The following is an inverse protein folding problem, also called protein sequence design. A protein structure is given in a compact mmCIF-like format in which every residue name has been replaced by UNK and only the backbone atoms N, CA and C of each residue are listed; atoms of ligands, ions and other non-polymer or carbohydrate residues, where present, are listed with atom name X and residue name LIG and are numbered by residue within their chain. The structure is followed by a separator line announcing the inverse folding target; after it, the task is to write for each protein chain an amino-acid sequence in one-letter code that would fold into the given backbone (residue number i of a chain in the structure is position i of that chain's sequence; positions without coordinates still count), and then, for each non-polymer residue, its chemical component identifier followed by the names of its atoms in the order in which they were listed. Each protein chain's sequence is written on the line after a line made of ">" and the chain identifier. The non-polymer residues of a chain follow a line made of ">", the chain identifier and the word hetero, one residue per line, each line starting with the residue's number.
data_IF_806141887269
#
_entry.id   IF_806141887269
#
_cell.length_a   1.000
_cell.length_b   1.000
_cell.length_c   1.000
_cell.angle_alpha   90.00
_cell.angle_beta   90.00
_cell.angle_gamma   90.00
#
_symmetry.space_group_name_H-M   'P 1'
#
loop_
_entity.id
_entity.type
_entity.pdbx_description
1 polymer ?
#
# COMPACT_ATOMS: atom_id res chain seq x y z
N UNK A 1 -34.80 -0.68 -12.28
CA UNK A 1 -35.02 -1.47 -10.80
C UNK A 1 -33.92 -0.98 -9.63
N UNK A 2 -34.96 -0.39 -8.42
CA UNK A 2 -33.87 -0.48 -7.39
C UNK A 2 -32.93 -1.54 -6.93
N UNK A 3 -31.95 -1.69 -6.85
CA UNK A 3 -31.10 -2.45 -5.37
C UNK A 3 -31.74 -2.40 -4.35
N UNK A 4 -32.01 -3.80 -3.75
CA UNK A 4 -31.99 -3.72 -2.03
C UNK A 4 -31.26 -3.08 -1.56
N UNK A 5 -29.93 -2.89 -1.88
CA UNK A 5 -28.82 -2.20 -0.93
C UNK A 5 -28.14 -2.09 -1.98
N UNK A 6 -26.64 -1.03 -1.49
CA UNK A 6 -26.00 -0.39 -2.17
C UNK A 6 -24.54 -0.53 -0.84
N UNK A 7 -22.94 -0.55 -1.75
CA UNK A 7 -22.39 -0.27 -0.31
C UNK A 7 -22.40 0.78 0.47
N UNK A 8 -22.61 0.51 1.72
CA UNK A 8 -22.31 1.68 2.54
C UNK A 8 -21.35 3.81 2.08
N UNK A 9 -21.95 4.52 2.33
CA UNK A 9 -21.29 5.73 1.99
C UNK A 9 -19.94 6.01 2.72
N UNK A 10 -18.89 6.05 1.88
CA UNK A 10 -17.48 5.71 2.20
C UNK A 10 -16.59 4.61 2.39
N UNK A 11 -16.99 3.38 1.49
CA UNK A 11 -16.95 2.32 1.25
C UNK A 11 -16.58 2.48 -0.15
N UNK A 12 -16.05 1.66 -0.95
CA UNK A 12 -15.87 0.94 -2.20
C UNK A 12 -15.39 -0.16 -2.43
N UNK A 13 -16.28 -0.63 -3.38
CA UNK A 13 -15.59 -2.37 -3.92
C UNK A 13 -14.58 -1.82 -5.08
N UNK A 14 -13.41 -2.99 -4.64
CA UNK A 14 -12.32 -3.37 -5.35
C UNK A 14 -12.94 -4.05 -6.51
N UNK A 15 -13.10 -3.74 -7.82
CA UNK A 15 -13.34 -4.66 -8.83
C UNK A 15 -12.37 -5.21 -9.88
N UNK A 16 -12.49 -6.37 -10.50
CA UNK A 16 -11.71 -7.12 -10.99
C UNK A 16 -10.40 -6.46 -12.01
N UNK A 17 -10.95 -5.45 -12.40
CA UNK A 17 -10.28 -4.53 -13.65
C UNK A 17 -9.37 -3.40 -12.91
N UNK A 18 -9.53 -3.48 -11.24
CA UNK A 18 -8.76 -2.44 -10.59
C UNK A 18 -7.55 -3.19 -9.56
N UNK A 19 -8.61 -4.63 -9.08
CA UNK A 19 -7.74 -5.16 -8.33
C UNK A 19 -6.44 -6.25 -8.88
N UNK A 20 -6.01 -6.07 -9.66
CA UNK A 20 -4.38 -6.15 -10.22
C UNK A 20 -3.40 -4.98 -9.60
N UNK A 21 -4.04 -3.34 -10.01
CA UNK A 21 -3.08 -2.57 -9.41
C UNK A 21 -2.95 -2.50 -7.94
N UNK A 22 -3.75 -3.02 -7.37
CA UNK A 22 -3.86 -3.21 -6.22
C UNK A 22 -2.75 -4.22 -5.62
N UNK A 23 -3.03 -5.10 -6.03
CA UNK A 23 -2.09 -6.62 -5.99
C UNK A 23 -0.41 -6.62 -5.99
N UNK A 24 -0.56 -5.26 -7.15
CA UNK A 24 1.30 -4.69 -7.70
C UNK A 24 1.11 -3.76 -6.61
N UNK A 25 0.63 -2.68 -5.90
CA UNK A 25 0.96 -1.99 -4.94
C UNK A 25 1.26 -2.44 -3.85
N UNK A 26 0.55 -3.17 -3.36
CA UNK A 26 0.68 -4.20 -2.34
C UNK A 26 1.85 -5.39 -1.63
N UNK A 27 1.84 -6.05 -3.29
CA UNK A 27 3.06 -6.71 -3.15
C UNK A 27 4.33 -5.90 -3.43
N UNK A 28 4.42 -4.97 -4.14
CA UNK A 28 5.81 -3.99 -4.18
C UNK A 28 6.08 -3.43 -3.01
N UNK A 29 5.44 -2.92 -2.13
CA UNK A 29 5.37 -2.18 -0.54
C UNK A 29 6.05 -3.19 0.42
N UNK A 30 5.34 -4.56 0.54
CA UNK A 30 5.97 -5.82 1.10
C UNK A 30 7.28 -6.64 0.99
N UNK A 31 7.46 -6.25 -0.26
CA UNK A 31 9.21 -7.17 -1.22
C UNK A 31 9.75 -5.76 -0.39
N UNK A 32 9.53 -4.97 -0.71
CA UNK A 32 10.46 -3.49 -0.31
C UNK A 32 10.54 -3.72 1.04
N UNK A 33 9.68 -3.50 2.01
CA UNK A 33 9.95 -4.24 3.45
C UNK A 33 11.36 -4.73 3.94
N UNK A 34 10.43 -6.49 3.02
CA UNK A 34 11.43 -7.19 3.49
C UNK A 34 13.09 -7.34 2.48
N UNK A 35 13.40 -6.32 1.92
CA UNK A 35 14.96 -5.97 1.70
C UNK A 35 15.59 -5.55 2.49
N UNK A 36 14.66 -4.18 3.63
CA UNK A 36 15.02 -3.76 5.02
C UNK A 36 14.98 -4.94 6.32
N UNK A 37 14.31 -6.26 5.62
CA UNK A 37 14.39 -7.09 7.03
C UNK A 37 13.32 -6.88 7.65
N UNK A 38 11.98 -6.46 7.56
CA UNK A 38 10.66 -5.95 7.84
C UNK A 38 10.52 -7.40 7.43
N UNK A 39 9.34 -7.73 8.25
CA UNK A 39 8.68 -9.16 8.46
C UNK A 39 6.92 -9.03 8.53
N UNK A 40 5.81 -9.87 8.01
CA UNK A 40 4.76 -9.69 7.39
C UNK A 40 3.52 -9.95 9.25
N UNK A 41 3.43 -8.90 9.86
CA UNK A 41 2.37 -9.10 10.59
C UNK A 41 1.19 -9.09 10.48
N UNK A 42 -0.03 -10.13 10.75
CA UNK A 42 -1.26 -9.77 10.69
C UNK A 42 -1.92 -9.77 11.65
N UNK A 43 -2.81 -8.52 12.40
CA UNK A 43 -3.41 -8.30 13.42
C UNK A 43 -4.79 -8.76 13.15
N UNK A 44 -5.81 -8.77 14.40
CA UNK A 44 -7.01 -8.75 14.26
C UNK A 44 -7.80 -7.73 13.98
N UNK A 45 -8.76 -7.50 13.03
CA UNK A 45 -9.58 -6.12 12.25
C UNK A 45 -10.46 -5.65 13.49
N UNK A 46 -10.35 -6.09 14.27
CA UNK A 46 -11.25 -5.33 15.38
C UNK A 46 -10.36 -6.14 16.76
N UNK A 47 -10.49 -4.70 17.70
CA UNK A 47 -10.02 -5.38 19.24
C UNK A 47 -10.50 -4.34 20.46
N UNK A 48 -10.14 -4.69 21.63
CA UNK A 48 -11.25 -3.87 22.99
C UNK A 48 -10.21 -2.07 22.42
N UNK A 49 -11.63 -1.64 23.05
CA UNK A 49 -11.70 -0.26 22.40
C UNK A 49 -10.67 0.31 23.78
N UNK A 50 -10.17 0.07 24.76
CA UNK A 50 -8.96 0.69 25.60
C UNK A 50 -8.05 0.74 24.90
N UNK A 51 -7.74 -0.19 23.91
CA UNK A 51 -6.15 -0.34 23.05
C UNK A 51 -6.01 1.50 22.58
N UNK A 52 -7.36 1.07 21.59
CA UNK A 52 -7.58 2.67 21.31
C UNK A 52 -7.41 3.56 21.83
N UNK A 53 -7.89 4.18 22.71
CA UNK A 53 -8.19 5.33 23.85
C UNK A 53 -6.86 5.20 24.70
N UNK A 54 -6.39 4.19 25.05
CA UNK A 54 -5.11 4.27 25.98
C UNK A 54 -3.51 4.62 24.67
N UNK A 55 -3.80 4.44 23.70
CA UNK A 55 -2.87 4.32 22.51
C UNK A 55 -2.30 5.63 21.94
N UNK A 56 -3.31 5.72 21.31
CA UNK A 56 -4.14 6.80 20.30
C UNK A 56 -4.04 8.05 21.00
N UNK A 57 -4.72 8.57 22.13
CA UNK A 57 -4.81 9.78 23.08
C UNK A 57 -6.78 10.30 22.49
N UNK A 58 -7.27 10.01 23.97
CA UNK A 58 -8.04 10.63 24.09
C UNK A 58 -8.68 12.11 23.66
N UNK A 59 -7.42 12.82 23.38
CA UNK A 59 -7.72 14.19 22.98
C UNK A 59 -7.82 14.08 21.16
N UNK A 60 -7.65 12.94 20.40
CA UNK A 60 -7.68 12.84 19.14
C UNK A 60 -8.79 13.09 18.59
N UNK A 61 -8.95 13.78 17.19
CA UNK A 61 -9.96 13.41 16.27
C UNK A 61 -10.70 12.02 15.96
N UNK A 62 -10.25 11.08 16.02
CA UNK A 62 -10.23 9.67 15.59
C UNK A 62 -10.85 8.76 17.07
N UNK A 63 -10.03 9.34 18.07
CA UNK A 63 -10.78 8.76 19.28
C UNK A 63 -12.21 9.39 19.07
N UNK A 64 -12.24 10.32 19.84
CA UNK A 64 -13.23 11.15 19.79
C UNK A 64 -14.54 11.01 18.79
N UNK A 65 -14.54 11.18 17.57
CA UNK A 65 -15.53 11.05 16.65
C UNK A 65 -15.31 10.18 15.64
N UNK A 66 -14.31 9.19 15.66
CA UNK A 66 -13.85 8.62 14.24
C UNK A 66 -13.61 7.22 14.55
N UNK A 67 -13.58 6.28 15.44
CA UNK A 67 -13.99 5.18 15.99
C UNK A 67 -15.71 4.33 15.64
N UNK A 68 -15.13 3.10 14.75
CA UNK A 68 -16.42 2.59 14.52
C UNK A 68 -16.49 1.19 16.13
N UNK A 69 -17.04 1.49 17.22
CA UNK A 69 -17.23 1.28 18.08
C UNK A 69 -18.71 0.45 18.60
N UNK A 70 -18.45 -0.50 19.10
CA UNK A 70 -19.93 -1.55 19.28
C UNK A 70 -19.69 -2.48 20.48
N UNK A 71 -21.08 -3.05 20.64
CA UNK A 71 -20.49 -3.87 21.61
C UNK A 71 -21.26 -5.25 21.65
N UNK A 72 -20.13 -6.13 21.96
CA UNK A 72 -20.41 -7.71 21.78
C UNK A 72 -21.34 -8.36 22.63
N UNK A 73 -21.30 -9.49 21.99
CA UNK A 73 -22.78 -10.27 22.87
C UNK A 73 -21.96 -10.76 24.27
N UNK A 74 -21.02 -10.39 24.41
CA UNK A 74 -20.01 -10.82 25.61
C UNK A 74 -19.99 -9.31 26.56
N UNK A 75 -21.48 -8.31 26.03
CA UNK A 75 -20.95 -7.35 26.63
C UNK A 75 -19.74 -6.50 26.42
N UNK A 76 -18.71 -6.83 25.91
CA UNK A 76 -17.42 -6.10 26.11
C UNK A 76 -17.52 -4.80 24.78
N UNK A 77 -17.03 -3.62 25.23
CA UNK A 77 -16.57 -2.49 24.12
C UNK A 77 -15.65 -2.77 23.17
N UNK A 78 -15.74 -2.72 22.14
CA UNK A 78 -14.89 -3.22 20.84
C UNK A 78 -15.13 -2.47 19.22
N UNK A 79 -13.92 -2.14 19.03
CA UNK A 79 -13.72 -1.55 18.21
C UNK A 79 -12.98 -1.71 16.90
N UNK A 80 -13.44 -1.53 15.65
CA UNK A 80 -12.76 -1.76 14.31
C UNK A 80 -11.24 -0.64 14.41
N UNK A 81 -10.46 -1.86 13.87
CA UNK A 81 -9.18 -0.72 14.23
C UNK A 81 -9.13 0.42 13.39
N UNK A 82 -8.95 1.43 13.84
CA UNK A 82 -8.65 2.87 13.00
C UNK A 82 -7.05 3.01 12.29
N UNK A 83 -6.02 1.84 13.05
CA UNK A 83 -4.80 2.37 12.42
C UNK A 83 -4.17 0.72 13.01
N UNK A 84 -2.94 1.00 12.77
CA UNK A 84 -2.38 -0.43 12.65
C UNK A 84 -1.62 -0.54 13.98
N UNK A 85 -0.70 0.64 14.65
CA UNK A 85 0.70 0.81 14.94
C UNK A 85 0.31 0.17 16.69
N UNK A 86 -1.11 0.35 16.98
CA UNK A 86 -1.60 -0.39 18.56
C UNK A 86 -1.94 -1.43 17.94
N UNK A 87 -2.10 -1.79 17.10
CA UNK A 87 -3.08 -3.27 17.51
C UNK A 87 -1.38 -4.26 16.93
N UNK A 88 -0.12 -3.54 16.60
CA UNK A 88 0.65 -4.56 16.16
C UNK A 88 1.58 -4.30 17.58
N UNK A 89 2.02 -3.39 18.04
CA UNK A 89 2.55 -3.21 19.71
C UNK A 89 1.22 -3.87 20.51
N UNK A 90 0.34 -4.38 20.80
CA UNK A 90 -0.46 -4.93 21.77
C UNK A 90 -0.14 -6.80 21.00
N UNK A 91 0.18 -6.99 19.59
CA UNK A 91 0.45 -8.00 19.39
C UNK A 91 1.84 -8.88 19.77
N UNK A 92 3.01 -7.56 19.43
CA UNK A 92 4.16 -7.99 19.81
C UNK A 92 4.98 -8.14 21.29
N UNK A 93 3.89 -7.14 22.17
CA UNK A 93 3.61 -8.08 23.42
C UNK A 93 3.34 -8.71 24.31
N UNK A 94 2.21 -9.18 23.78
CA UNK A 94 1.25 -10.60 24.17
C UNK A 94 1.71 -11.78 23.17
N UNK A 95 2.79 -12.04 22.26
CA UNK A 95 3.44 -13.07 21.75
C UNK A 95 4.43 -12.77 22.39
N UNK A 96 5.22 -11.88 22.88
CA UNK A 96 6.58 -11.93 23.57
C UNK A 96 7.51 -11.64 22.48
N UNK A 97 7.68 -11.11 21.75
CA UNK A 97 8.01 -10.69 20.32
C UNK A 97 9.36 -9.75 20.63
N UNK A 98 9.05 -8.83 22.01
CA UNK A 98 10.17 -7.65 22.54
C UNK A 98 11.23 -8.81 22.95
N UNK A 99 10.73 -10.06 23.89
CA UNK A 99 11.74 -10.51 24.05
C UNK A 99 12.99 -11.38 23.96
N UNK A 100 12.76 -11.53 22.57
CA UNK A 100 13.68 -12.09 21.34
C UNK A 100 14.87 -11.03 20.85
N UNK A 101 14.95 -11.35 19.73
CA UNK A 101 16.32 -10.85 18.86
C UNK A 101 15.61 -9.06 18.84
N UNK A 102 16.22 -8.41 19.02
CA UNK A 102 15.56 -7.01 18.64
C UNK A 102 16.89 -6.21 17.78
N UNK A 103 16.65 -5.16 16.96
CA UNK A 103 15.27 -4.71 16.73
C UNK A 103 14.20 -5.85 16.22
N UNK A 104 13.00 -5.73 16.74
CA UNK A 104 12.15 -6.23 16.01
C UNK A 104 11.37 -5.59 14.87
N UNK A 105 11.86 -6.03 13.64
CA UNK A 105 10.88 -5.04 12.70
C UNK A 105 9.98 -6.04 11.90
N UNK A 106 8.59 -4.87 11.88
CA UNK A 106 7.06 -5.93 11.14
C UNK A 106 7.22 -4.92 10.07
N UNK A 107 6.61 -5.33 9.43
CA UNK A 107 5.09 -5.12 8.33
C UNK A 107 3.97 -5.60 8.23
N UNK A 108 3.25 -4.56 7.87
CA UNK A 108 1.54 -4.95 7.69
C UNK A 108 1.03 -4.02 6.36
N UNK A 109 0.08 -4.82 5.64
CA UNK A 109 -1.19 -4.25 5.13
C UNK A 109 -2.32 -4.70 5.55
N UNK A 110 -2.58 -3.57 5.88
CA UNK A 110 -4.56 -4.02 6.74
C UNK A 110 -5.61 -2.96 6.01
N UNK A 111 -6.67 -3.40 6.16
CA UNK A 111 -7.81 -2.35 6.30
C UNK A 111 -7.84 -2.10 7.62
N UNK A 112 -8.47 -0.60 7.50
CA UNK A 112 -8.52 0.33 8.54
C UNK A 112 -10.24 0.97 8.30
N UNK A 113 -10.57 1.39 9.36
CA UNK A 113 -12.20 2.14 9.37
C UNK A 113 -11.49 3.25 10.07
N UNK A 114 -12.59 4.45 9.68
CA UNK A 114 -12.55 5.79 10.32
C UNK A 114 -13.92 6.04 9.93
N UNK A 115 -14.58 7.04 10.66
CA UNK A 115 -15.78 7.91 10.41
C UNK A 115 -15.70 8.87 10.22
N UNK A 116 -14.95 8.96 8.95
CA UNK A 116 -14.45 10.78 8.58
C UNK A 116 -15.50 11.12 7.65
N UNK A 117 -15.60 11.89 7.07
CA UNK A 117 -16.14 12.81 6.14
C UNK A 117 -15.44 12.13 4.42
N UNK A 118 -16.57 11.53 3.32
CA UNK A 118 -15.58 10.94 2.42
C UNK A 118 -15.05 12.18 1.42
N UNK A 119 -13.93 11.94 0.98
CA UNK A 119 -13.39 13.16 -0.06
C UNK A 119 -12.63 12.49 -0.78
N UNK A 120 -11.70 13.11 -1.46
CA UNK A 120 -10.91 12.49 -2.72
C UNK A 120 -9.90 11.68 -1.66
N UNK A 121 -9.47 10.72 -1.62
CA UNK A 121 -8.56 9.71 -0.94
C UNK A 121 -8.99 9.59 0.04
N UNK A 122 -10.35 9.70 0.80
CA UNK A 122 -10.16 9.88 2.14
C UNK A 122 -11.77 8.68 2.04
N UNK A 123 -11.94 7.58 2.70
CA UNK A 123 -12.98 6.37 2.86
C UNK A 123 -13.16 6.31 4.28
N UNK A 124 -14.18 5.42 4.47
CA UNK A 124 -14.12 5.34 5.64
C UNK A 124 -13.90 4.01 6.08
N UNK A 125 -13.63 3.09 5.40
CA UNK A 125 -12.72 1.62 5.07
C UNK A 125 -11.83 1.65 4.40
N UNK A 126 -10.81 1.82 4.35
CA UNK A 126 -9.28 2.07 3.65
C UNK A 126 -8.11 1.48 3.87
N UNK A 127 -7.54 1.28 3.45
CA UNK A 127 -6.08 0.21 3.76
C UNK A 127 -5.04 1.30 3.88
N UNK A 128 -4.14 0.67 4.81
CA UNK A 128 -2.84 0.90 4.97
C UNK A 128 -1.90 0.02 5.18
N UNK A 129 -0.57 0.03 4.58
CA UNK A 129 0.91 -0.24 4.38
C UNK A 129 1.71 0.31 5.58
N UNK A 130 1.98 -0.31 6.76
CA UNK A 130 3.00 0.47 7.65
C UNK A 130 3.84 -0.56 7.62
N UNK A 131 4.84 0.02 8.84
CA UNK A 131 6.07 -0.94 9.11
C UNK A 131 6.30 -0.25 10.74
N UNK A 132 6.62 -1.16 11.52
CA UNK A 132 6.96 -0.83 13.69
C UNK A 132 8.36 -1.61 13.36
N UNK A 133 9.23 -0.55 14.26
CA UNK A 133 10.57 -1.27 14.75
C UNK A 133 10.83 -0.82 15.83
N UNK A 134 11.23 -1.58 16.73
CA UNK A 134 11.06 -1.85 18.06
C UNK A 134 12.36 -2.25 18.49
N UNK A 135 12.61 -1.87 20.02
CA UNK A 135 14.10 -1.84 20.76
C UNK A 135 15.26 -0.93 20.43
N UNK A 136 14.55 -0.14 19.17
CA UNK A 136 16.70 0.41 19.29
C UNK A 136 16.22 2.01 18.97
N UNK A 137 16.58 2.56 19.80
CA UNK A 137 17.12 4.11 20.12
C UNK A 137 17.57 5.31 19.72
N UNK A 138 18.70 4.27 18.41
CA UNK A 138 19.46 5.34 18.09
C UNK A 138 19.15 5.99 17.08
N UNK A 139 19.30 7.24 16.23
CA UNK A 139 19.28 7.88 15.13
C UNK A 139 19.28 6.79 14.05
N UNK A 140 20.01 5.87 13.92
CA UNK A 140 20.13 4.59 12.73
C UNK A 140 19.16 4.06 12.74
N UNK A 141 18.15 3.94 13.64
CA UNK A 141 16.81 3.22 13.38
C UNK A 141 15.89 4.12 12.67
N UNK A 142 15.41 5.26 13.23
CA UNK A 142 15.31 6.44 12.26
C UNK A 142 15.22 6.91 10.75
N UNK A 143 16.75 6.96 10.61
CA UNK A 143 16.87 7.35 9.02
C UNK A 143 16.78 5.37 8.33
N UNK A 144 16.64 4.39 8.90
CA UNK A 144 16.38 3.16 8.63
C UNK A 144 15.14 3.01 8.45
N UNK A 145 14.13 3.51 8.88
CA UNK A 145 12.78 3.73 8.88
C UNK A 145 12.38 4.80 7.65
N UNK A 146 12.89 6.13 7.48
CA UNK A 146 13.29 7.05 6.73
C UNK A 146 13.17 6.41 5.21
N UNK A 147 14.85 5.72 5.24
CA UNK A 147 15.18 5.23 4.19
C UNK A 147 14.59 4.40 3.10
N UNK A 148 13.47 3.36 4.25
CA UNK A 148 12.43 2.56 3.65
C UNK A 148 11.55 3.54 3.19
N UNK A 149 10.71 4.48 3.86
CA UNK A 149 9.44 4.89 3.54
C UNK A 149 9.71 5.66 2.32
N UNK A 150 11.19 6.05 1.75
CA UNK A 150 11.50 6.90 0.74
C UNK A 150 11.38 5.94 -0.38
N UNK A 151 12.30 4.56 -0.21
CA UNK A 151 12.40 3.24 -1.31
C UNK A 151 11.20 3.31 -1.23
N UNK A 152 10.17 2.80 -0.45
CA UNK A 152 8.47 2.67 -0.89
C UNK A 152 8.31 3.14 -2.19
N UNK A 153 8.26 4.60 -1.87
CA UNK A 153 7.64 5.89 -2.79
C UNK A 153 8.11 5.74 -4.25
N UNK A 154 9.85 5.66 -4.12
CA UNK A 154 10.64 5.32 -5.36
C UNK A 154 10.33 4.09 -6.27
N UNK A 155 10.44 2.63 -5.60
CA UNK A 155 10.04 1.77 -6.70
C UNK A 155 8.71 1.87 -7.26
N UNK A 156 7.87 2.25 -6.78
CA UNK A 156 6.52 2.92 -7.30
C UNK A 156 6.65 3.80 -8.73
N UNK A 157 7.49 4.77 -9.03
CA UNK A 157 7.65 5.32 -9.89
C UNK A 157 7.49 6.64 -9.23
N UNK A 158 6.93 7.29 -8.56
CA UNK A 158 6.96 8.36 -8.19
C UNK A 158 7.47 9.59 -7.42
N UNK A 159 8.17 10.06 -8.61
CA UNK A 159 8.79 11.22 -8.62
C UNK A 159 8.25 12.28 -7.62
N UNK A 160 9.86 12.97 -7.77
CA UNK A 160 9.30 14.15 -6.48
C UNK A 160 8.65 14.41 -5.19
N UNK A 161 9.49 13.45 -4.67
CA UNK A 161 9.11 12.82 -3.39
C UNK A 161 10.26 13.34 -2.36
N UNK A 162 9.70 14.38 -1.40
CA UNK A 162 10.46 14.27 -0.06
C UNK A 162 9.91 13.96 1.24
N UNK A 163 11.10 14.22 2.18
CA UNK A 163 10.87 13.25 3.33
C UNK A 163 10.58 15.19 4.04
N UNK A 164 9.47 15.43 5.05
CA UNK A 164 9.58 16.22 5.28
C UNK A 164 9.56 15.93 7.14
N UNK A 165 10.52 16.50 7.62
CA UNK A 165 10.88 15.95 9.25
C UNK A 165 11.04 17.67 9.91
N UNK A 166 10.49 16.69 11.08
CA UNK A 166 10.70 17.57 12.21
C UNK A 166 11.11 16.77 13.46
N UNK A 167 11.39 17.61 14.70
CA UNK A 167 11.72 16.75 16.01
C UNK A 167 10.72 17.19 16.78
N UNK A 168 10.24 16.37 17.66
CA UNK A 168 9.16 17.03 18.86
C UNK A 168 9.85 17.20 19.90
N UNK A 169 10.75 17.00 20.20
CA UNK A 169 12.10 16.58 20.98
C UNK A 169 11.45 15.38 22.20
N UNK A 170 12.08 15.04 23.17
CA UNK A 170 11.72 14.56 24.83
C UNK A 170 10.61 15.14 25.74
N UNK A 171 10.14 14.66 26.52
CA UNK A 171 9.06 15.00 27.19
C UNK A 171 9.49 16.24 27.87
N UNK A 172 10.98 16.67 27.91
CA UNK A 172 11.46 17.59 29.04
C UNK A 172 11.58 18.93 27.98
N UNK A 173 11.97 18.74 26.46
CA UNK A 173 11.75 20.07 25.47
C UNK A 173 10.08 20.08 25.37
N UNK A 174 9.72 19.21 25.38
CA UNK A 174 8.23 19.22 24.84
C UNK A 174 7.30 20.03 25.48
N UNK A 175 8.00 20.08 27.58
CA UNK A 175 6.82 21.26 28.81
C UNK A 175 7.46 22.08 28.38
N UNK A 176 8.71 22.56 28.16
CA UNK A 176 9.19 23.66 27.52
C UNK A 176 8.38 24.47 26.02
N UNK A 177 8.89 23.92 25.39
CA UNK A 177 7.95 24.40 24.58
C UNK A 177 6.36 24.26 24.93
N UNK A 178 5.51 23.33 25.06
CA UNK A 178 4.04 23.78 25.76
C UNK A 178 3.68 25.09 26.06
N UNK A 179 4.69 24.98 27.22
CA UNK A 179 4.53 26.28 27.75
C UNK A 179 4.94 27.93 26.90
N UNK A 180 6.09 27.97 25.84
CA UNK A 180 5.97 29.04 24.95
C UNK A 180 4.83 28.91 24.02
N UNK A 181 4.21 27.68 23.65
CA UNK A 181 3.30 27.81 22.69
C UNK A 181 1.90 28.44 23.37
N UNK A 182 1.49 27.79 24.59
CA UNK A 182 0.59 28.84 25.68
C UNK A 182 0.81 30.24 25.87
N UNK A 183 1.99 30.52 25.85
CA UNK A 183 1.83 32.35 25.89
C UNK A 183 1.50 32.79 24.68
N UNK A 184 2.21 32.32 23.48
CA UNK A 184 2.02 32.72 22.16
C UNK A 184 0.53 32.93 22.02
N UNK A 185 0.13 31.30 22.21
CA UNK A 185 -1.26 31.61 21.44
C UNK A 185 -2.32 32.00 22.48
N UNK A 186 -1.98 32.49 23.79
CA UNK A 186 -2.43 33.08 25.01
C UNK A 186 -3.09 34.84 24.32
N UNK A 187 -2.07 35.48 24.11
CA UNK A 187 -1.66 36.63 23.31
C UNK A 187 -2.69 36.60 21.67
N UNK A 188 -3.19 35.91 21.48
CA UNK A 188 -3.49 36.04 20.02
C UNK A 188 -5.38 35.36 20.62
N UNK A 189 -5.20 35.33 21.93
CA UNK A 189 -6.81 34.00 21.91
C UNK A 189 -8.21 34.38 21.27
N UNK A 190 -8.51 35.91 21.28
CA UNK A 190 -9.70 36.80 20.53
C UNK A 190 -9.63 36.53 19.19
N UNK A 191 -8.67 35.92 18.64
CA UNK A 191 -9.04 35.57 16.92
C UNK A 191 -8.80 33.94 16.77
N UNK A 192 -8.45 33.05 17.66
CA UNK A 192 -8.30 32.27 17.65
C UNK A 192 -9.67 31.54 17.21
N UNK A 193 -10.44 30.26 16.31
CA UNK A 193 -11.24 29.43 15.88
C UNK A 193 -11.98 28.92 17.42
N UNK A 194 -13.14 28.40 17.70
CA UNK A 194 -13.73 27.91 19.08
C UNK A 194 -13.09 26.76 19.05
N UNK A 195 -12.39 25.64 17.94
CA UNK A 195 -11.82 24.64 17.41
C UNK A 195 -10.53 24.71 18.66
N UNK A 196 -9.81 26.02 17.82
CA UNK A 196 -8.09 26.01 18.66
C UNK A 196 -8.01 26.73 20.11
N UNK A 197 -9.81 27.23 20.61
CA UNK A 197 -9.90 27.33 21.86
C UNK A 197 -9.72 26.22 23.19
N UNK A 198 -10.58 25.07 22.32
CA UNK A 198 -10.49 23.90 23.33
C UNK A 198 -9.17 23.37 23.27
N UNK A 199 -8.60 23.46 21.68
CA UNK A 199 -7.22 22.67 21.75
C UNK A 199 -6.20 23.50 23.01
N UNK A 200 -6.18 24.39 22.66
CA UNK A 200 -5.14 25.43 24.12
C UNK A 200 -5.81 24.64 25.06
N UNK A 201 -6.65 24.38 25.62
CA UNK A 201 -6.58 23.98 26.94
C UNK A 201 -6.26 22.51 26.74
N UNK A 202 -6.40 21.94 26.09
CA UNK A 202 -6.36 19.94 25.88
C UNK A 202 -4.85 20.11 25.18
N UNK A 203 -4.47 20.10 24.47
CA UNK A 203 -3.51 19.67 23.74
C UNK A 203 -3.00 21.50 22.46
N UNK A 204 -2.32 22.40 23.20
CA UNK A 204 -1.80 23.18 22.18
C UNK A 204 -0.81 22.91 21.09
N UNK A 205 -0.11 21.88 20.84
CA UNK A 205 0.68 21.25 19.64
C UNK A 205 -0.59 21.27 18.43
N UNK A 206 -1.91 20.91 19.20
CA UNK A 206 -3.13 21.28 17.72
C UNK A 206 -3.56 22.33 17.35
N UNK A 207 -3.09 23.26 17.72
CA UNK A 207 -3.51 24.46 17.41
C UNK A 207 -2.68 24.62 15.92
N UNK A 208 -1.39 24.36 15.97
CA UNK A 208 -0.73 24.13 14.65
C UNK A 208 -1.18 23.86 13.42
N UNK A 209 -2.01 22.81 13.66
CA UNK A 209 -2.72 21.86 12.69
C UNK A 209 -3.80 22.29 12.19
N UNK A 210 -4.33 23.47 12.54
CA UNK A 210 -5.52 24.07 12.55
C UNK A 210 -5.59 24.43 10.70
N UNK A 211 -7.07 23.79 10.53
CA UNK A 211 -6.98 24.24 9.09
C UNK A 211 -8.07 25.24 8.66
N UNK A 212 -8.19 26.30 9.74
CA UNK A 212 -8.91 27.43 9.67
C UNK A 212 -7.92 28.86 8.68
N UNK A 213 -8.02 28.94 7.62
CA UNK A 213 -6.78 30.26 7.42
C UNK A 213 -5.94 31.35 8.26
N UNK A 214 -6.99 31.73 9.53
CA UNK A 214 -6.63 32.76 10.28
C UNK A 214 -5.72 32.06 11.22
N UNK A 215 -6.34 31.13 11.99
CA UNK A 215 -5.75 30.01 12.92
C UNK A 215 -4.12 29.98 12.32
N UNK A 216 -4.16 29.64 10.70
CA UNK A 216 -2.62 29.15 10.13
C UNK A 216 -2.06 30.47 10.00
N UNK A 217 -2.38 31.52 9.87
CA UNK A 217 -1.56 33.33 9.87
C UNK A 217 -1.28 32.78 11.28
N UNK A 218 -1.67 32.51 12.15
CA UNK A 218 -1.50 32.81 13.80
C UNK A 218 -0.17 32.00 14.04
N UNK A 219 -0.26 30.61 13.90
CA UNK A 219 0.26 29.36 13.94
C UNK A 219 1.70 29.96 12.84
N UNK A 220 1.71 30.02 11.80
CA UNK A 220 3.15 30.33 11.41
C UNK A 220 3.78 31.49 12.15
N UNK A 221 3.34 32.11 12.66
CA UNK A 221 4.42 32.76 13.70
C UNK A 221 4.88 32.59 14.93
N UNK A 222 4.01 30.81 15.24
CA UNK A 222 4.75 30.76 16.14
C UNK A 222 5.98 30.38 17.00
N UNK A 223 6.35 30.38 18.20
CA UNK A 223 8.13 29.41 18.28
C UNK A 223 8.73 28.23 17.45
N UNK A 224 9.59 27.80 17.04
CA UNK A 224 9.33 26.66 16.28
C UNK A 224 10.13 25.57 17.50
N UNK A 225 9.66 24.43 18.01
CA UNK A 225 9.91 23.62 18.59
C UNK A 225 11.57 23.24 18.83
N UNK A 226 12.18 23.35 17.59
CA UNK A 226 13.67 23.30 17.49
C UNK A 226 14.33 24.01 18.50
N UNK A 227 14.28 25.43 18.76
CA UNK A 227 14.50 26.42 19.51
C UNK A 227 14.49 25.97 21.21
N UNK A 228 14.19 24.71 21.66
CA UNK A 228 13.38 24.15 22.42
C UNK A 228 13.77 22.73 22.75
N UNK A 229 14.90 22.34 21.92
CA UNK A 229 15.64 20.85 22.00
C UNK A 229 17.02 21.03 23.13
N UNK A 230 16.51 20.20 23.90
CA UNK A 230 17.68 19.79 24.57
C UNK A 230 18.88 19.20 23.42
N UNK A 231 20.50 19.63 24.14
CA UNK A 231 21.63 18.92 23.23
C UNK A 231 21.14 17.42 22.66
N UNK A 232 20.59 16.55 23.94
CA UNK A 232 20.50 15.09 23.35
C UNK A 232 19.68 14.92 21.83
N UNK A 233 18.58 15.56 22.02
CA UNK A 233 17.28 15.35 21.37
C UNK A 233 18.09 16.51 19.68
N UNK A 234 18.88 17.42 20.16
CA UNK A 234 19.48 18.26 18.63
C UNK A 234 20.39 17.22 18.05
N UNK A 235 21.50 16.58 18.87
CA UNK A 235 21.80 15.76 18.45
C UNK A 235 22.08 14.13 17.82
N UNK A 236 20.58 13.91 18.15
CA UNK A 236 19.53 13.04 17.21
C UNK A 236 19.23 13.23 16.27
N UNK A 237 18.51 14.72 16.07
CA UNK A 237 17.99 14.64 15.07
C UNK A 237 18.95 15.26 13.88
N UNK A 238 19.90 15.96 14.28
CA UNK A 238 21.17 16.14 13.16
C UNK A 238 21.82 14.65 12.84
N UNK A 239 22.02 13.84 13.22
CA UNK A 239 22.79 12.50 13.16
C UNK A 239 21.73 11.76 12.19
N UNK A 240 20.43 11.95 12.61
CA UNK A 240 19.36 11.30 11.16
C UNK A 240 19.73 11.88 10.37
N UNK A 241 19.66 13.25 10.51
CA UNK A 241 20.12 14.45 8.58
C UNK A 241 21.35 13.98 8.18
N UNK A 242 22.32 13.90 8.76
CA UNK A 242 23.72 13.08 8.38
C UNK A 242 23.49 12.28 7.78
N UNK A 243 22.63 11.29 8.11
CA UNK A 243 22.54 9.93 7.82
C UNK A 243 21.40 9.64 6.40
N UNK A 244 20.91 10.59 6.46
CA UNK A 244 19.62 11.00 4.58
C UNK A 244 20.78 11.28 4.16
N UNK A 245 21.34 12.68 4.42
CA UNK A 245 22.03 13.08 3.27
C UNK A 245 23.25 12.56 3.17
N UNK A 246 24.20 11.72 3.62
CA UNK A 246 25.17 10.39 2.77
C UNK A 246 24.54 9.60 2.41
N UNK A 247 22.98 9.19 2.52
CA UNK A 247 22.24 8.05 1.46
C UNK A 247 21.32 8.98 0.00
N UNK A 248 21.76 10.13 0.13
CA UNK A 248 21.24 11.08 -0.82
C UNK A 248 19.41 11.26 -0.91
N UNK A 249 19.28 10.79 0.13
CA UNK A 249 17.53 11.01 0.48
C UNK A 249 16.66 12.17 0.58
N UNK A 250 16.76 12.76 -0.17
CA UNK A 250 15.87 14.16 -0.26
C UNK A 250 14.70 14.36 1.00
N UNK A 251 15.48 15.28 1.82
CA UNK A 251 14.18 15.96 2.92
C UNK A 251 15.10 17.61 3.02
N UNK A 252 13.43 18.10 3.93
CA UNK A 252 13.52 18.96 4.30
C UNK A 252 12.95 19.15 5.69
N UNK A 253 13.67 20.23 6.50
CA UNK A 253 12.83 20.26 7.45
C UNK A 253 11.42 21.18 8.03
N UNK A 254 10.71 21.01 8.36
CA UNK A 254 9.60 21.71 8.51
C UNK A 254 9.34 21.62 9.68
N UNK A 255 9.11 22.32 10.75
CA UNK A 255 9.34 22.58 11.88
C UNK A 255 7.51 22.43 12.19
N UNK A 256 6.89 22.93 11.15
CA UNK A 256 4.97 22.60 11.74
C UNK A 256 4.55 21.52 11.57
N UNK A 257 5.26 20.64 11.34
CA UNK A 257 4.36 19.25 11.00
C UNK A 257 4.51 18.69 12.95
N UNK A 258 2.95 18.60 13.03
CA UNK A 258 2.58 18.02 14.13
C UNK A 258 1.48 16.81 13.94
N UNK A 259 1.80 15.47 14.51
CA UNK A 259 0.96 14.42 13.82
C UNK A 259 -0.11 14.17 14.52
N UNK A 260 -1.19 13.19 13.86
CA UNK A 260 -2.17 13.34 14.30
C UNK A 260 -2.52 12.70 15.46
N UNK A 261 -1.77 11.99 15.93
CA UNK A 261 -1.48 10.97 17.40
C UNK A 261 -0.91 11.59 18.67
N UNK A 262 -0.99 11.34 19.49
CA UNK A 262 -0.07 11.85 21.10
C UNK A 262 1.05 11.55 21.29
N UNK A 263 0.76 9.59 20.88
CA UNK A 263 2.38 9.07 21.23
C UNK A 263 3.84 9.66 20.96
N UNK A 264 3.60 10.37 19.58
CA UNK A 264 5.20 9.97 19.01
C UNK A 264 5.70 11.27 19.75
N UNK A 265 7.11 11.32 19.98
CA UNK A 265 8.60 11.79 20.48
C UNK A 265 9.44 12.01 19.45
N UNK A 266 10.68 12.49 19.69
CA UNK A 266 12.07 13.15 18.49
C UNK A 266 11.29 13.68 17.32
N UNK A 267 11.64 12.23 16.33
CA UNK A 267 11.55 11.88 15.06
C UNK A 267 10.01 12.18 14.64
N UNK A 268 9.55 12.89 13.76
CA UNK A 268 8.83 12.82 12.85
C UNK A 268 8.74 13.48 11.71
N UNK A 269 7.88 12.67 11.15
CA UNK A 269 7.87 12.77 9.36
C UNK A 269 6.31 12.84 8.36
N UNK A 270 6.51 13.24 7.65
CA UNK A 270 5.81 13.27 6.39
C UNK A 270 6.38 12.97 5.09
N UNK A 271 5.88 12.15 4.44
CA UNK A 271 6.25 11.48 2.81
C UNK A 271 5.20 12.62 1.76
N UNK A 272 5.92 13.64 1.71
CA UNK A 272 5.31 14.26 0.73
C UNK A 272 5.68 14.16 -0.74
N UNK A 273 4.81 14.10 -1.79
CA UNK A 273 5.09 14.18 -3.22
C UNK A 273 4.44 15.75 -3.95
N UNK A 274 4.68 15.94 -4.63
CA UNK A 274 4.67 17.36 -4.83
C UNK A 274 4.05 17.09 -7.05
N UNK A 275 3.18 17.15 -7.03
CA UNK A 275 1.96 16.64 -8.46
C UNK A 275 3.18 17.60 -9.45
N UNK A 276 2.96 17.71 -10.76
CA UNK A 276 3.47 18.80 -11.91
C UNK A 276 2.80 19.79 -11.85
N UNK A 277 1.30 19.69 -10.94
CA UNK A 277 0.59 20.84 -11.08
C UNK A 277 1.37 22.08 -10.16
N UNK A 278 2.11 21.20 -9.17
CA UNK A 278 2.65 22.16 -7.80
C UNK A 278 1.90 21.70 -7.11
N UNK A 279 0.64 21.02 -7.35
CA UNK A 279 -0.32 20.48 -5.81
C UNK A 279 0.85 19.43 -5.15
N UNK A 280 1.23 19.67 -3.49
CA UNK A 280 1.59 18.86 -2.13
C UNK A 280 0.42 17.67 -2.03
N UNK A 281 1.02 16.25 -1.92
CA UNK A 281 -0.02 15.59 -1.60
C UNK A 281 1.02 14.65 0.15
N UNK A 282 0.25 14.66 1.12
CA UNK A 282 0.88 13.60 1.79
C UNK A 282 0.49 12.26 1.41
N UNK A 283 1.25 11.46 1.33
CA UNK A 283 1.18 9.92 1.00
C UNK A 283 0.88 9.22 2.08
N UNK A 284 1.55 9.70 3.23
CA UNK A 284 2.04 9.01 4.57
C UNK A 284 2.84 9.58 5.41
N UNK A 285 3.00 8.67 6.45
CA UNK A 285 3.80 9.88 7.55
C UNK A 285 3.88 8.61 9.37
N UNK A 286 4.87 9.23 9.92
CA UNK A 286 5.36 8.20 10.74
C UNK A 286 6.10 9.04 12.03
N UNK A 287 6.82 8.21 12.72
CA UNK A 287 7.80 9.13 13.89
C UNK A 287 8.42 7.93 15.39
N UNK A 288 9.16 8.38 15.92
CA UNK A 288 9.29 7.90 17.15
C UNK A 288 8.70 7.69 17.98
N UNK A 289 8.23 6.26 18.96
CA UNK A 289 7.14 6.69 19.97
C UNK A 289 8.02 5.67 20.93
N UNK A 290 8.60 6.31 22.79
CA UNK A 290 8.72 5.80 23.31
C UNK A 290 8.00 5.47 24.65
N UNK A 291 6.58 5.70 24.28
CA UNK A 291 6.08 5.62 25.53
C UNK A 291 4.94 4.33 25.30
N UNK A 292 4.49 4.41 23.81
CA UNK A 292 3.49 3.11 23.62
C UNK A 292 3.41 2.07 24.37
N UNK A 293 4.36 0.95 23.96
CA UNK A 293 4.55 -0.96 24.44
C UNK A 293 4.44 -0.29 26.27
N UNK A 294 4.94 0.91 27.02
CA UNK A 294 4.40 0.94 28.34
C UNK A 294 3.53 1.66 28.72
N UNK A 295 2.67 1.94 27.91
CA UNK A 295 1.21 2.03 28.31
C UNK A 295 0.20 1.45 27.97
N UNK A 296 0.88 0.49 27.10
CA UNK A 296 0.08 -0.67 26.56
C UNK A 296 0.64 -2.50 28.12
N UNK A 297 1.14 -1.65 29.22
CA UNK A 297 1.49 -2.54 30.08
C UNK A 297 2.96 -3.71 29.92
N UNK A 298 3.72 -3.07 28.94
CA UNK A 298 5.08 -3.91 28.64
C UNK A 298 5.87 -2.90 29.41
N UNK A 299 7.61 -3.36 29.19
CA UNK A 299 8.31 -2.52 29.25
C UNK A 299 8.53 -1.59 28.86
N UNK A 300 9.84 -0.33 29.21
CA UNK A 300 9.87 0.77 28.28
C UNK A 300 10.73 0.41 27.13
N UNK A 301 9.97 0.10 26.17
CA UNK A 301 10.58 -0.20 24.87
C UNK A 301 10.60 1.24 23.60
N UNK A 302 11.45 1.75 23.21
CA UNK A 302 11.50 2.53 22.02
C UNK A 302 11.02 1.92 20.79
N UNK A 303 10.01 2.70 20.15
CA UNK A 303 9.41 2.15 18.82
C UNK A 303 9.72 3.30 17.73
N UNK A 304 9.68 3.16 16.49
CA UNK A 304 9.85 4.21 15.48
C UNK A 304 8.91 3.22 14.54
N UNK A 305 7.90 3.88 13.21
CA UNK A 305 7.24 3.35 12.62
C UNK A 305 6.61 4.53 11.36
N UNK A 306 6.14 4.12 10.48
CA UNK A 306 5.21 4.58 9.68
C UNK A 306 4.05 3.80 8.88
N UNK A 307 2.85 4.78 8.88
CA UNK A 307 1.89 4.15 7.99
C UNK A 307 1.66 5.37 6.36
N UNK A 308 1.13 4.30 4.96
CA UNK A 308 0.95 4.66 3.98
C UNK A 308 -0.87 4.60 3.90
N UNK A 309 -1.35 5.87 3.08
CA UNK A 309 -2.85 5.00 2.77
C UNK A 309 -2.68 4.62 1.52
N UNK A 310 -3.05 3.27 1.09
CA UNK A 310 -3.19 2.63 -0.37
C UNK A 310 -4.09 3.45 -1.21
N UNK A 311 -5.09 3.81 -1.29
CA UNK A 311 -5.76 4.63 -1.95
C UNK A 311 -5.29 5.59 -2.49
N UNK A 312 -4.64 6.45 -2.08
CA UNK A 312 -4.02 7.90 -2.09
C UNK A 312 -3.07 7.84 -2.73
N UNK A 313 -1.89 6.44 -2.29
CA UNK A 313 -0.90 6.31 -3.17
C UNK A 313 -1.08 6.04 -4.34
N UNK A 314 -2.12 4.93 -4.69
CA UNK A 314 -2.68 4.19 -6.00
C UNK A 314 -3.03 5.42 -7.00
N UNK A 315 -4.42 6.33 -6.12
CA UNK A 315 -4.65 7.76 -7.07
C UNK A 315 -3.61 8.77 -7.53
N UNK A 316 -2.40 8.63 -6.79
CA UNK A 316 -1.66 9.58 -7.11
C UNK A 316 -0.37 8.54 -8.11
N UNK A 317 -0.32 7.14 -8.70
CA UNK A 317 0.53 6.60 -9.44
C UNK A 317 -0.06 6.68 -10.62
N UNK A 318 -1.46 6.34 -10.61
CA UNK A 318 -2.41 6.62 -11.64
C UNK A 318 -2.53 8.03 -12.30
N UNK A 319 -2.42 9.07 -10.94
CA UNK A 319 -2.56 10.73 -11.71
C UNK A 319 -0.77 10.97 -12.36
N UNK A 320 -0.05 10.43 -11.96
CA UNK A 320 1.08 10.57 -12.34
C UNK A 320 1.72 9.72 -13.86
N UNK A 321 0.72 9.12 -14.17
CA UNK A 321 0.90 8.37 -14.85
C UNK A 321 2.41 6.81 -15.06
N UNK A 322 2.37 6.52 -13.28
CA UNK A 322 2.92 5.30 -13.02
C UNK A 322 2.43 3.99 -13.87
N UNK A 323 3.62 3.32 -14.17
CA UNK A 323 3.46 1.76 -15.08
C UNK A 323 3.14 0.50 -14.37
N UNK A 324 2.53 0.43 -14.44
CA UNK A 324 1.95 -0.94 -13.58
C UNK A 324 1.82 -1.92 -14.46
N UNK A 325 1.97 -3.55 -14.28
CA UNK A 325 2.17 -4.78 -14.58
C UNK A 325 1.17 -4.91 -15.63
N UNK A 326 1.28 -5.37 -17.00
CA UNK A 326 0.14 -5.67 -17.69
C UNK A 326 -1.02 -6.30 -17.33
N UNK A 327 -2.10 -6.39 -17.29
CA UNK A 327 -3.15 -7.53 -17.12
C UNK A 327 -3.42 -8.61 -17.58
N UNK A 328 -3.08 -10.04 -16.70
CA UNK A 328 -2.85 -11.23 -17.44
C UNK A 328 -4.31 -11.29 -17.91
N UNK A 329 -4.06 -11.52 -19.13
CA UNK A 329 -5.12 -11.73 -20.15
C UNK A 329 -5.06 -13.74 -20.10
N UNK A 330 -6.40 -13.98 -20.66
CA UNK A 330 -6.61 -15.61 -21.54
C UNK A 330 -5.40 -15.70 -22.11
N UNK A 331 -4.52 -16.88 -21.85
CA UNK A 331 -3.45 -17.42 -23.18
C UNK A 331 -4.08 -17.87 -23.85
N UNK A 332 -5.18 -18.89 -23.87
CA UNK A 332 -5.70 -19.63 -24.74
C UNK A 332 -7.16 -19.67 -24.67
N UNK A 333 -8.20 -19.80 -25.42
CA UNK A 333 -9.32 -19.85 -25.19
C UNK A 333 -9.81 -21.16 -26.38
N UNK A 334 -10.60 -21.83 -25.62
CA UNK A 334 -10.50 -22.83 -26.40
C UNK A 334 -12.43 -23.09 -26.81
N UNK A 335 -12.22 -22.93 -28.00
CA UNK A 335 -13.99 -22.56 -28.43
C UNK A 335 -14.26 -24.34 -28.87
N UNK A 336 -15.45 -24.58 -28.73
CA UNK A 336 -15.85 -25.89 -29.40
C UNK A 336 -17.47 -25.89 -29.72
N UNK A 337 -17.78 -26.80 -30.57
CA UNK A 337 -18.95 -26.75 -31.21
C UNK A 337 -19.18 -28.65 -31.11
N UNK A 338 -20.35 -28.78 -30.35
CA UNK A 338 -20.83 -30.15 -30.24
C UNK A 338 -20.99 -30.86 -29.09
N UNK A 339 -21.25 -31.85 -28.62
CA UNK A 339 -21.01 -32.30 -26.86
C UNK A 339 -19.94 -32.74 -26.78
N UNK A 340 -19.10 -33.49 -27.79
CA UNK A 340 -17.84 -34.13 -27.79
C UNK A 340 -16.61 -33.12 -27.90
N UNK A 341 -16.61 -32.34 -28.63
CA UNK A 341 -15.75 -31.66 -29.10
C UNK A 341 -15.77 -30.17 -27.40
N UNK A 342 -16.74 -30.07 -26.73
CA UNK A 342 -17.09 -29.49 -25.52
C UNK A 342 -16.35 -29.96 -24.26
N UNK A 343 -16.58 -31.71 -24.25
CA UNK A 343 -15.66 -32.46 -23.03
C UNK A 343 -14.07 -32.34 -23.58
N UNK A 344 -13.88 -32.60 -24.66
CA UNK A 344 -12.36 -32.47 -25.20
C UNK A 344 -11.88 -30.76 -24.81
N UNK A 345 -12.70 -29.50 -24.80
CA UNK A 345 -12.20 -28.87 -24.87
C UNK A 345 -12.12 -28.39 -23.14
N UNK A 346 -12.65 -29.25 -22.64
CA UNK A 346 -12.59 -28.85 -21.00
C UNK A 346 -11.39 -29.55 -20.79
N UNK A 347 -11.12 -30.89 -21.43
CA UNK A 347 -10.18 -31.62 -20.94
C UNK A 347 -8.57 -30.82 -20.78
N UNK A 348 -8.43 -30.49 -22.38
CA UNK A 348 -7.39 -29.54 -22.94
C UNK A 348 -7.01 -28.02 -22.45
N UNK A 349 -8.36 -27.67 -21.48
CA UNK A 349 -8.32 -26.42 -20.97
C UNK A 349 -7.86 -26.60 -19.51
N UNK A 350 -7.84 -27.66 -18.91
CA UNK A 350 -7.19 -27.84 -17.68
C UNK A 350 -6.07 -28.83 -17.99
N UNK A 351 -5.27 -29.53 -19.10
CA UNK A 351 -4.51 -29.43 -19.26
C UNK A 351 -4.03 -28.00 -19.11
N UNK A 352 -4.06 -27.60 -19.60
CA UNK A 352 -2.95 -25.99 -20.21
C UNK A 352 -3.43 -25.39 -18.51
N UNK A 353 -4.09 -25.49 -17.77
CA UNK A 353 -3.97 -24.80 -16.48
C UNK A 353 -3.38 -25.72 -15.65
N UNK A 354 -2.98 -26.91 -15.93
CA UNK A 354 -1.81 -28.03 -14.78
C UNK A 354 -0.14 -27.53 -14.97
N UNK A 355 -0.44 -26.51 -16.07
CA UNK A 355 1.16 -26.41 -17.07
C UNK A 355 1.20 -24.84 -16.68
N UNK A 356 0.40 -23.94 -15.84
CA UNK A 356 0.53 -22.80 -15.49
C UNK A 356 -0.60 -21.85 -16.43
N UNK A 357 -0.86 -22.29 -17.76
CA UNK A 357 -1.18 -21.35 -18.27
C UNK A 357 -2.71 -21.21 -18.03
N UNK A 358 -3.08 -19.56 -18.33
CA UNK A 358 -4.41 -18.92 -17.89
C UNK A 358 -5.64 -19.41 -19.22
N UNK A 359 -6.07 -20.30 -19.30
CA UNK A 359 -6.97 -21.06 -20.22
C UNK A 359 -8.22 -21.27 -19.98
N UNK A 360 -9.08 -20.94 -20.79
CA UNK A 360 -10.68 -21.25 -20.73
C UNK A 360 -11.30 -21.72 -21.75
N UNK A 361 -12.28 -22.46 -21.71
CA UNK A 361 -13.49 -22.78 -22.25
C UNK A 361 -14.90 -22.40 -22.38
N UNK A 362 -15.44 -23.05 -23.05
CA UNK A 362 -17.24 -21.77 -23.37
C UNK A 362 -17.84 -22.73 -21.85
N UNK A 363 -18.17 -22.01 -20.91
CA UNK A 363 -18.97 -22.56 -20.13
C UNK A 363 -20.98 -22.59 -20.16
N UNK A 364 -21.37 -21.55 -21.43
CA UNK A 364 -22.28 -21.26 -21.76
C UNK A 364 -23.52 -21.97 -23.04
N UNK A 365 -22.69 -22.87 -23.14
CA UNK A 365 -22.93 -23.66 -24.97
C UNK A 365 -23.13 -22.49 -25.79
N UNK A 366 -22.57 -21.45 -26.25
CA UNK A 366 -22.44 -20.31 -27.09
C UNK A 366 -22.31 -21.32 -28.66
N UNK A 367 -22.95 -20.26 -29.65
CA UNK A 367 -22.32 -20.66 -30.85
C UNK A 367 -20.94 -20.77 -31.23
N UNK A 368 -20.06 -20.91 -32.12
CA UNK A 368 -18.60 -21.03 -32.24
C UNK A 368 -18.20 -19.34 -32.58
N UNK A 369 -19.06 -18.48 -33.11
CA UNK A 369 -18.91 -17.14 -33.68
C UNK A 369 -19.38 -16.39 -32.24
N UNK A 370 -20.45 -16.92 -31.47
CA UNK A 370 -20.06 -16.32 -29.93
C UNK A 370 -19.04 -16.00 -29.71
N UNK A 371 -19.24 -17.73 -28.98
CA UNK A 371 -17.39 -17.46 -28.23
C UNK A 371 -16.03 -17.05 -28.88
N UNK A 372 -16.16 -16.46 -30.40
CA UNK A 372 -14.73 -16.28 -31.18
C UNK A 372 -14.86 -14.62 -30.70
N UNK A 373 -16.17 -13.89 -30.67
CA UNK A 373 -16.04 -12.96 -30.00
C UNK A 373 -16.10 -12.42 -28.78
N UNK A 374 -16.31 -13.62 -27.43
CA UNK A 374 -16.04 -13.90 -26.11
C UNK A 374 -15.01 -13.51 -26.09
N UNK A 375 -14.06 -14.35 -26.78
CA UNK A 375 -12.19 -14.85 -26.76
C UNK A 375 -11.46 -13.26 -27.18
N UNK A 376 -12.29 -12.63 -27.85
CA UNK A 376 -11.55 -11.20 -28.22
C UNK A 376 -11.74 -10.61 -27.19
N UNK A 377 -12.99 -10.20 -26.47
CA UNK A 377 -13.54 -9.42 -25.29
C UNK A 377 -12.95 -9.57 -24.05
N UNK A 378 -12.39 -10.95 -23.97
CA UNK A 378 -11.53 -10.95 -22.72
C UNK A 378 -9.83 -10.88 -22.80
N UNK A 379 -9.59 -10.26 -24.52
CA UNK A 379 -8.07 -10.39 -24.87
C UNK A 379 -7.54 -11.58 -24.94
N UNK A 380 -8.32 -12.65 -25.08
CA UNK A 380 -7.49 -13.76 -25.45
C UNK A 380 -6.43 -13.73 -26.64
N UNK A 381 -5.05 -14.49 -26.10
CA UNK A 381 -4.05 -13.98 -27.04
C UNK A 381 -3.91 -15.17 -28.06
N UNK A 382 -4.76 -16.53 -27.90
CA UNK A 382 -4.27 -17.31 -28.45
C UNK A 382 -5.90 -17.89 -28.38
N UNK A 383 -6.42 -18.64 -29.65
CA UNK A 383 -7.80 -19.49 -29.73
C UNK A 383 -7.53 -20.87 -30.61
N UNK A 384 -8.13 -22.04 -29.85
CA UNK A 384 -8.35 -23.16 -30.89
C UNK A 384 -9.62 -23.23 -30.80
N UNK A 385 -9.96 -24.10 -31.75
CA UNK A 385 -11.50 -24.11 -32.18
C UNK A 385 -11.71 -25.63 -32.24
N UNK A 386 -12.51 -26.28 -31.61
CA UNK A 386 -12.43 -27.76 -31.86
C UNK A 386 -13.75 -27.85 -32.34
N UNK A 387 -13.96 -28.86 -33.10
CA UNK A 387 -14.98 -29.53 -34.18
C UNK A 387 -14.72 -30.90 -33.93
N UNK A 388 -15.76 -31.69 -34.88
CA UNK A 388 -16.18 -33.06 -35.34
C UNK A 388 -14.93 -33.52 -35.70
N UNK A 389 -14.41 -32.82 -36.81
CA UNK A 389 -13.35 -32.73 -37.74
C UNK A 389 -12.17 -32.62 -37.36
N UNK A 390 -12.06 -31.89 -36.22
CA UNK A 390 -10.19 -31.75 -35.70
C UNK A 390 -10.34 -32.93 -34.63
N UNK A 391 -11.38 -33.43 -34.02
CA UNK A 391 -11.26 -34.85 -32.85
C UNK A 391 -10.71 -35.93 -34.09
N UNK A 392 -11.47 -35.90 -34.81
CA UNK A 392 -11.31 -37.28 -36.12
C UNK A 392 -9.93 -36.54 -36.48
N UNK A 393 -9.33 -35.94 -36.86
CA UNK A 393 -8.18 -35.65 -37.50
C UNK A 393 -7.01 -35.76 -36.25
N UNK A 394 -7.32 -35.39 -34.83
CA UNK A 394 -6.48 -35.01 -33.88
C UNK A 394 -5.89 -34.60 -33.77
N UNK A 395 -5.76 -33.47 -34.78
CA UNK A 395 -4.95 -32.15 -34.84
C UNK A 395 -5.73 -30.61 -34.76
N UNK A 396 -5.42 -29.81 -34.41
CA UNK A 396 -6.62 -28.31 -34.36
C UNK A 396 -5.52 -27.38 -34.38
N UNK A 397 -5.70 -25.85 -34.77
CA UNK A 397 -5.20 -24.98 -35.15
C UNK A 397 -5.07 -23.85 -34.02
N UNK A 398 -3.37 -23.56 -33.23
CA UNK A 398 -3.83 -22.55 -32.60
C UNK A 398 -3.42 -21.17 -33.66
N UNK A 399 -4.33 -20.43 -33.01
CA UNK A 399 -4.36 -19.08 -33.52
C UNK A 399 -3.79 -17.37 -32.77
N UNK A 400 -3.08 -17.37 -32.90
CA UNK A 400 -2.63 -16.06 -32.80
C UNK A 400 -3.94 -15.08 -33.01
N UNK A 401 -4.40 -14.27 -32.20
CA UNK A 401 -5.59 -13.58 -31.85
C UNK A 401 -4.98 -11.82 -32.74
N UNK A 402 -3.88 -11.70 -32.15
CA UNK A 402 -3.00 -10.06 -32.29
C UNK A 402 -2.37 -10.53 -33.69
N UNK A 403 -1.81 -11.26 -34.62
CA UNK A 403 -0.69 -11.59 -35.62
C UNK A 403 -2.01 -11.93 -36.39
N UNK A 404 -3.17 -13.08 -36.30
CA UNK A 404 -4.02 -13.68 -37.23
C UNK A 404 -3.26 -15.29 -37.72
N UNK A 405 -1.65 -15.07 -37.35
CA UNK A 405 -0.98 -16.36 -37.96
C UNK A 405 -1.77 -17.55 -36.89
N UNK A 406 -1.47 -18.71 -37.86
CA UNK A 406 -1.99 -19.98 -37.54
C UNK A 406 -0.87 -21.27 -37.28
N UNK A 407 -0.84 -22.38 -35.95
CA UNK A 407 -0.11 -23.49 -36.36
C UNK A 407 -0.75 -24.98 -35.93
N UNK A 408 -0.42 -25.57 -36.33
CA UNK A 408 -0.80 -26.91 -36.34
C UNK A 408 -0.49 -27.32 -34.80
N UNK A 409 -1.62 -27.72 -34.24
CA UNK A 409 -1.21 -28.77 -33.20
C UNK A 409 -1.80 -30.17 -33.16
N UNK A 410 -1.04 -31.24 -31.90
CA UNK A 410 -1.80 -32.16 -31.93
C UNK A 410 -2.87 -32.22 -30.70
N UNK A 411 -3.93 -32.76 -30.41
CA UNK A 411 -4.88 -33.08 -29.96
C UNK A 411 -4.51 -34.24 -28.73
N UNK A 412 -3.32 -34.53 -28.82
CA UNK A 412 -2.48 -35.85 -28.16
C UNK A 412 -2.14 -35.74 -26.75
N UNK A 413 -0.73 -36.53 -26.02
CA UNK A 413 -0.16 -36.41 -24.91
C UNK A 413 0.86 -35.11 -24.88
N UNK A 414 1.16 -34.89 -26.57
CA UNK A 414 1.75 -33.72 -26.85
C UNK A 414 1.36 -32.37 -26.81
N UNK A 415 0.07 -32.44 -26.22
CA UNK A 415 -0.67 -30.91 -26.73
C UNK A 415 -0.49 -29.64 -25.73
N UNK A 416 -0.05 -30.03 -24.51
CA UNK A 416 0.43 -29.21 -23.75
C UNK A 416 1.74 -28.11 -23.89
N UNK A 417 2.97 -29.37 -24.85
CA UNK A 417 4.36 -29.15 -25.10
C UNK A 417 3.86 -28.26 -26.51
N UNK A 418 3.58 -29.02 -27.69
CA UNK A 418 3.35 -27.77 -28.53
C UNK A 418 3.06 -26.75 -28.48
N UNK A 419 1.07 -26.37 -28.08
CA UNK A 419 1.26 -25.52 -27.59
C UNK A 419 2.57 -24.24 -26.66
N UNK A 420 3.29 -24.72 -25.80
CA UNK A 420 4.06 -24.61 -25.09
C UNK A 420 4.86 -23.71 -26.22
N UNK A 421 5.85 -24.63 -27.06
CA UNK A 421 6.44 -24.28 -27.71
C UNK A 421 6.25 -22.91 -29.12
N UNK A 422 5.24 -23.28 -29.18
CA UNK A 422 4.06 -22.45 -30.50
C UNK A 422 3.84 -20.88 -29.57
N UNK A 423 3.82 -20.88 -28.22
CA UNK A 423 3.09 -19.45 -28.07
C UNK A 423 5.01 -18.82 -27.81
N UNK A 424 5.86 -19.72 -27.28
CA UNK A 424 7.45 -19.12 -26.53
C UNK A 424 7.99 -18.25 -28.02
N UNK A 425 7.60 -19.68 -29.21
CA UNK A 425 8.30 -19.21 -30.47
C UNK A 425 7.81 -17.62 -30.89
N UNK A 426 6.74 -17.84 -30.86
CA UNK A 426 5.59 -16.42 -31.52
C UNK A 426 6.17 -15.11 -30.32
N UNK A 427 6.42 -15.55 -29.00
CA UNK A 427 6.80 -14.17 -28.54
C UNK A 427 8.02 -13.92 -28.43
N UNK A 428 9.13 -14.98 -28.96
CA UNK A 428 10.88 -14.50 -29.23
C UNK A 428 10.29 -13.30 -30.57
N UNK A 429 10.29 -14.11 -31.88
CA UNK A 429 9.97 -13.63 -32.95
C UNK A 429 9.38 -11.73 -32.78
N UNK A 430 8.44 -12.06 -32.09
CA UNK A 430 8.00 -10.38 -31.42
C UNK A 430 9.16 -9.71 -30.72
N UNK A 431 9.35 -10.33 -29.61
CA UNK A 431 10.71 -9.68 -28.94
C UNK A 431 12.01 -9.20 -30.30
N UNK A 432 12.03 -10.54 -31.24
CA UNK A 432 12.56 -9.76 -32.33
C UNK A 432 12.62 -8.73 -33.02
N UNK A 433 11.85 -8.94 -33.24
CA UNK A 433 10.62 -7.39 -34.38
C UNK A 433 10.64 -6.13 -33.44
N UNK A 434 10.32 -6.33 -31.79
CA UNK A 434 10.77 -5.13 -31.46
C UNK A 434 12.00 -4.88 -31.37
N UNK A 435 13.08 -5.86 -31.15
CA UNK A 435 14.29 -5.49 -30.68
C UNK A 435 15.18 -4.56 -31.94
N UNK A 436 14.86 -5.27 -33.49
CA UNK A 436 15.14 -4.70 -34.78
C UNK A 436 14.60 -3.36 -34.90
N UNK A 437 13.24 -2.57 -34.45
CA UNK A 437 12.65 -1.68 -34.48
C UNK A 437 13.53 -0.73 -33.12
N UNK A 438 14.12 -1.03 -32.49
CA UNK A 438 14.87 -0.36 -31.17
C UNK A 438 15.84 0.04 -31.75
N UNK A 439 16.34 -0.70 -32.81
CA UNK A 439 18.30 -1.14 -32.65
C UNK A 439 18.98 -1.71 -32.33
N UNK A 440 18.28 -2.71 -31.41
CA UNK A 440 19.15 -3.50 -30.36
C UNK A 440 19.29 -4.69 -30.65
N UNK A 441 20.43 -5.07 -30.15
CA UNK A 441 21.18 -6.82 -30.92
C UNK A 441 20.90 -6.94 -29.57
N UNK A 442 20.11 -8.30 -29.86
CA UNK A 442 19.23 -9.17 -28.80
C UNK A 442 19.92 -11.02 -29.24
N UNK A 443 21.01 -10.86 -29.88
CA UNK A 443 20.91 -11.98 -30.14
C UNK A 443 22.57 -13.19 -29.74
N UNK A 444 22.73 -12.15 -28.27
CA UNK A 444 23.79 -12.50 -27.80
C UNK A 444 23.66 -13.67 -26.71
N UNK A 445 22.31 -14.51 -26.60
CA UNK A 445 22.20 -15.35 -25.84
C UNK A 445 21.13 -16.38 -26.49
N UNK A 446 21.48 -17.64 -26.57
CA UNK A 446 20.48 -19.03 -26.80
C UNK A 446 19.47 -18.63 -25.80
N UNK A 447 17.93 -19.24 -26.77
CA UNK A 447 17.51 -18.96 -26.10
C UNK A 447 17.21 -20.34 -24.91
N UNK A 448 16.31 -20.12 -23.66
CA UNK A 448 16.19 -20.86 -22.72
C UNK A 448 15.80 -22.10 -23.51
N UNK A 449 15.68 -23.08 -24.00
CA UNK A 449 15.30 -24.63 -24.02
C UNK A 449 14.84 -25.65 -23.04
N UNK A 450 15.00 -24.94 -22.01
CA UNK A 450 14.16 -25.53 -21.08
C UNK A 450 13.38 -25.81 -20.01
N UNK A 451 12.51 -25.86 -19.84
CA UNK A 451 11.40 -25.44 -19.00
C UNK A 451 11.93 -25.46 -17.22
N UNK A 452 12.06 -24.57 -16.50
CA UNK A 452 11.90 -24.46 -15.18
C UNK A 452 11.44 -25.83 -14.49
N UNK A 453 12.21 -26.82 -13.73
CA UNK A 453 11.59 -27.90 -12.87
C UNK A 453 10.94 -27.42 -11.62
#
# INVERSE_FOLDING_TARGET
>A
MAYLTTAPRGTKDILPGETPKWQYLEKTLLETAELFGFREIRIPTFEHTELFTRSVGDTTDVVQKEMYTFTDKGERSITLRPEGTAGVARAALENGLLGDALPLKVSYDITCFRYEKPGSGRFREFHQFGVELYGAASPAADSEVLALAYECLTVLGLQNVVLELNSLGCPECRKKYTQALLAYFESHRERLCATCLERLEKNPLRVLDCKNPEDQKIAAGAPSILDYLCGDCQNHFQEVQDRLTAAEIPFRVEPTIVRGLDYYTRTVFEMVHTAPSGERLVCGGGGRYGGLIQELGGNPTEGIGFAMGLERLLSTMVAEGCDFPPLNTCDVYIASMGAAAGVKAFQLANLLRSEGFFAQSDLMGRSVKAQMKYANKIGAKYVIVLGEDELQKGEALLKSMHSGKTAAIRLDGSFSDTVYEEIMSSAYAELEEAADNLGLDIHGGEPPLSRPT
#
